data_IF_844745260325
#
_entry.id   IF_844745260325
#
_cell.length_a   1.000
_cell.length_b   1.000
_cell.length_c   1.000
_cell.angle_alpha   90.00
_cell.angle_beta   90.00
_cell.angle_gamma   90.00
#
_symmetry.space_group_name_H-M   'P 1'
#
loop_
_entity.id
_entity.type
_entity.pdbx_description
1 polymer ?
#
# COMPACT_ATOMS: atom_id res chain seq x y z
N UNK A 1 -4.57 -6.55 -18.91
CA UNK A 1 -3.41 -5.06 -18.62
C UNK A 1 -2.14 -4.77 -19.27
N UNK A 2 -2.39 -3.79 -19.94
CA UNK A 2 -0.97 -3.32 -20.34
C UNK A 2 0.05 -3.38 -19.45
N UNK A 3 0.84 -3.87 -19.04
CA UNK A 3 1.93 -3.75 -18.09
C UNK A 3 3.17 -2.76 -18.71
N UNK A 4 3.01 -1.55 -18.55
CA UNK A 4 4.29 -0.28 -19.01
C UNK A 4 5.65 -0.94 -18.52
N UNK A 5 6.19 -1.21 -19.24
CA UNK A 5 7.63 -1.49 -19.20
C UNK A 5 8.50 -3.12 -19.48
N UNK A 6 8.40 -3.72 -20.67
CA UNK A 6 9.40 -4.40 -20.89
C UNK A 6 10.41 -4.23 -21.21
N UNK A 7 11.30 -3.11 -20.72
CA UNK A 7 12.44 -2.06 -20.54
C UNK A 7 13.98 -2.69 -19.70
N UNK A 8 14.88 -2.58 -20.60
CA UNK A 8 15.78 -3.16 -19.67
C UNK A 8 16.19 -2.70 -18.16
N UNK A 9 15.94 -1.26 -18.04
CA UNK A 9 16.09 -0.83 -16.56
C UNK A 9 14.84 -1.63 -14.86
N UNK A 10 13.76 -2.31 -15.83
CA UNK A 10 12.57 -2.85 -14.95
C UNK A 10 12.99 -4.03 -13.65
N UNK A 11 12.90 -3.37 -12.47
CA UNK A 11 13.58 -3.70 -11.34
C UNK A 11 12.63 -5.60 -11.25
N UNK A 12 11.47 -5.23 -11.64
CA UNK A 12 10.59 -6.45 -11.35
C UNK A 12 10.20 -7.02 -12.52
N UNK A 13 10.18 -8.44 -12.81
CA UNK A 13 9.85 -8.94 -14.18
C UNK A 13 8.32 -8.45 -14.01
N UNK A 14 7.59 -9.43 -15.43
CA UNK A 14 5.78 -9.17 -15.13
C UNK A 14 5.55 -10.28 -14.50
N UNK A 15 5.86 -11.21 -14.36
CA UNK A 15 5.46 -12.65 -13.36
C UNK A 15 5.28 -12.14 -11.98
N UNK A 16 6.89 -11.22 -11.56
CA UNK A 16 6.99 -10.94 -10.41
C UNK A 16 6.20 -9.85 -10.10
N UNK A 17 5.20 -8.81 -10.96
CA UNK A 17 4.61 -7.73 -10.30
C UNK A 17 3.19 -8.06 -10.38
N UNK A 18 2.40 -9.66 -10.87
CA UNK A 18 0.78 -10.04 -10.78
C UNK A 18 0.49 -10.56 -9.65
N UNK A 19 0.94 -10.81 -8.26
CA UNK A 19 0.84 -10.50 -6.48
C UNK A 19 0.14 -12.03 -7.07
N UNK A 20 0.39 -12.96 -7.49
CA UNK A 20 -0.79 -14.45 -7.58
C UNK A 20 -2.11 -14.30 -6.94
N UNK A 21 -2.52 -13.59 -7.66
CA UNK A 21 -4.08 -12.95 -7.14
C UNK A 21 -5.17 -14.51 -6.52
N UNK A 22 -4.93 -15.48 -7.45
CA UNK A 22 -5.70 -16.74 -7.33
C UNK A 22 -5.50 -17.43 -6.02
N UNK A 23 -4.33 -16.87 -5.45
CA UNK A 23 -4.23 -17.28 -3.87
C UNK A 23 -4.53 -15.98 -2.78
N UNK A 24 -4.89 -14.72 -2.94
CA UNK A 24 -5.17 -13.88 -2.25
C UNK A 24 -6.46 -14.45 -1.39
N UNK A 25 -6.42 -14.14 -0.26
CA UNK A 25 -7.66 -14.70 0.81
C UNK A 25 -7.65 -13.36 1.97
N UNK A 26 -9.18 -12.50 0.95
CA UNK A 26 -9.54 -11.46 2.00
C UNK A 26 -9.75 -11.82 2.96
N UNK A 27 -10.64 -12.98 3.46
CA UNK A 27 -10.73 -13.38 4.82
C UNK A 27 -9.98 -12.69 5.93
N UNK A 28 -8.51 -13.15 5.48
CA UNK A 28 -7.43 -12.54 6.74
C UNK A 28 -7.51 -11.55 7.00
N UNK A 29 -8.13 -10.04 6.21
CA UNK A 29 -8.51 -8.87 6.93
C UNK A 29 -9.33 -8.72 7.77
N UNK A 30 -10.16 -9.78 7.98
CA UNK A 30 -11.40 -9.28 8.79
C UNK A 30 -11.58 -10.29 9.92
N UNK A 31 -11.57 -9.49 10.79
CA UNK A 31 -12.21 -10.22 12.34
C UNK A 31 -13.54 -10.59 12.43
N UNK A 32 -13.72 -11.31 14.07
CA UNK A 32 -14.76 -11.54 14.18
C UNK A 32 -14.95 -11.24 15.82
N UNK A 33 -16.14 -11.74 16.30
CA UNK A 33 -16.22 -11.53 17.54
C UNK A 33 -15.43 -12.08 18.68
N UNK A 34 -14.80 -12.90 18.45
CA UNK A 34 -13.63 -13.69 19.37
C UNK A 34 -12.25 -13.23 19.04
N UNK A 35 -11.93 -12.86 17.33
CA UNK A 35 -11.12 -12.22 17.07
C UNK A 35 -10.98 -11.31 16.43
N UNK A 36 -9.27 -10.09 16.44
CA UNK A 36 -9.07 -9.16 15.19
C UNK A 36 -8.23 -9.65 14.19
N UNK A 37 -8.17 -9.09 13.06
CA UNK A 37 -7.33 -9.50 12.06
C UNK A 37 -5.87 -8.86 12.46
N UNK A 38 -4.94 -9.73 12.44
CA UNK A 38 -4.06 -8.78 13.36
C UNK A 38 -2.66 -8.22 12.20
N UNK A 39 -2.64 -7.03 11.75
CA UNK A 39 -1.66 -7.00 10.70
C UNK A 39 -0.84 -6.25 10.91
N UNK A 40 0.27 -6.03 10.14
CA UNK A 40 1.95 -5.27 9.86
C UNK A 40 1.53 -4.56 9.18
N UNK A 41 1.28 -3.13 8.86
CA UNK A 41 1.25 -1.57 8.18
C UNK A 41 2.45 -1.31 7.64
N UNK A 42 2.30 -1.07 6.79
CA UNK A 42 3.72 0.09 5.77
C UNK A 42 2.70 1.37 5.00
N UNK A 43 3.30 2.11 5.55
CA UNK A 43 2.38 3.42 5.46
C UNK A 43 3.45 4.31 4.21
N UNK A 44 3.51 4.61 3.01
CA UNK A 44 3.66 5.51 2.51
C UNK A 44 2.51 6.75 1.91
N UNK A 45 3.15 8.14 2.37
CA UNK A 45 2.55 8.83 2.30
C UNK A 45 2.92 9.91 1.10
N UNK A 46 2.45 9.98 0.07
CA UNK A 46 3.07 11.40 -0.39
C UNK A 46 1.97 12.61 -0.33
N UNK A 47 2.36 13.68 -0.03
CA UNK A 47 1.27 15.05 0.16
C UNK A 47 0.57 15.78 -0.90
N UNK A 48 1.22 15.65 -2.26
CA UNK A 48 0.87 16.75 -3.03
C UNK A 48 0.64 15.53 -4.77
N UNK A 49 1.65 15.14 -4.93
CA UNK A 49 1.52 14.62 -6.30
C UNK A 49 1.23 13.40 -6.65
N UNK A 50 1.27 12.37 -5.43
CA UNK A 50 1.89 11.20 -6.04
C UNK A 50 0.31 10.37 -4.84
N UNK A 51 0.60 9.44 -5.36
CA UNK A 51 -0.43 8.11 -4.88
C UNK A 51 -0.15 8.17 -3.12
N UNK A 52 -0.71 8.31 -2.06
CA UNK A 52 -0.64 7.66 -0.82
C UNK A 52 -1.24 6.57 -0.68
N UNK A 53 -0.37 5.81 0.07
CA UNK A 53 -0.76 4.25 0.01
C UNK A 53 -0.75 3.29 1.68
N UNK A 54 -1.40 2.90 2.05
CA UNK A 54 -1.29 1.78 2.93
C UNK A 54 -1.45 0.99 2.52
N UNK A 55 -0.27 -0.18 3.08
CA UNK A 55 -0.40 -2.01 2.70
C UNK A 55 -0.72 -2.30 4.23
N UNK A 56 -1.59 -3.35 4.47
CA UNK A 56 -1.66 -4.51 5.57
C UNK A 56 -1.31 -5.26 5.23
N UNK A 57 -0.01 -6.02 5.87
CA UNK A 57 0.54 -6.85 5.79
C UNK A 57 -0.12 -8.19 6.81
N UNK A 58 -0.63 -9.37 5.90
CA UNK A 58 -0.87 -10.98 7.17
C UNK A 58 0.12 -11.54 6.91
N UNK A 59 0.50 -12.28 7.69
CA UNK A 59 1.63 -13.56 7.20
C UNK A 59 1.00 -14.78 7.92
N UNK A 60 1.39 -15.69 6.64
CA UNK A 60 0.61 -17.26 6.61
C UNK A 60 1.56 -17.70 5.89
N UNK A 61 2.33 -18.65 6.90
CA UNK A 61 3.90 -19.52 7.10
C UNK A 61 5.17 -18.33 5.69
N UNK A 62 5.18 -19.00 4.89
CA UNK A 62 5.96 -18.37 4.14
C UNK A 62 5.33 -17.13 3.05
N UNK A 63 4.47 -17.07 2.91
CA UNK A 63 3.59 -15.61 2.19
C UNK A 63 3.24 -15.12 2.60
N UNK A 64 3.21 -13.52 2.53
CA UNK A 64 3.02 -12.42 2.84
C UNK A 64 1.80 -12.14 1.62
N UNK A 65 -0.06 -11.92 2.47
CA UNK A 65 -0.67 -11.14 1.76
C UNK A 65 -0.73 -9.87 2.40
N UNK A 66 -0.76 -8.71 1.18
CA UNK A 66 -1.41 -7.57 1.08
C UNK A 66 -2.41 -6.87 0.96
N UNK A 67 -2.73 -6.35 1.54
CA UNK A 67 -4.43 -5.11 1.38
C UNK A 67 -3.81 -4.15 1.14
N UNK A 68 -4.35 -3.46 -0.25
CA UNK A 68 -3.85 -2.01 0.12
C UNK A 68 -5.04 -1.16 0.13
N UNK A 69 -4.65 -0.34 0.75
CA UNK A 69 -5.76 0.84 0.80
C UNK A 69 -4.77 1.99 -0.18
N UNK A 70 -5.43 2.99 -1.13
CA UNK A 70 -4.49 4.21 -1.77
C UNK A 70 -5.22 4.95 -1.93
N UNK A 71 -4.77 6.41 -2.17
CA UNK A 71 -5.47 7.61 -1.89
C UNK A 71 -4.60 8.31 -2.54
N UNK A 72 -5.44 9.53 -3.72
CA UNK A 72 -5.17 10.74 -4.06
C UNK A 72 -6.27 11.59 -3.96
N UNK A 73 -5.57 13.01 -4.37
CA UNK A 73 -6.84 14.26 -4.46
C UNK A 73 -7.46 14.06 -6.26
N UNK A 74 -8.39 14.62 -6.26
CA UNK A 74 -8.87 14.32 -7.86
C UNK A 74 -8.32 15.56 -8.17
N UNK A 75 -8.05 16.60 -7.77
CA UNK A 75 -7.58 17.68 -8.08
C UNK A 75 -6.01 17.37 -8.67
N UNK A 76 -5.00 16.65 -8.41
CA UNK A 76 -3.82 15.87 -8.36
C UNK A 76 -4.29 15.09 -9.75
N UNK A 77 -4.87 14.17 -9.94
CA UNK A 77 -5.59 13.67 -11.45
C UNK A 77 -6.10 14.19 -12.28
N UNK A 78 -6.90 15.68 -12.45
CA UNK A 78 -7.30 16.46 -13.63
C UNK A 78 -6.17 16.98 -14.04
N UNK A 79 -4.92 17.03 -13.53
CA UNK A 79 -3.83 17.48 -14.14
C UNK A 79 -3.24 16.65 -15.24
N UNK A 80 -3.31 15.51 -14.34
CA UNK A 80 -2.67 14.84 -15.48
C UNK A 80 -2.56 14.50 -16.80
N UNK A 81 -1.65 14.04 -17.46
CA UNK A 81 -2.18 13.42 -18.88
C UNK A 81 -3.30 12.64 -19.15
N UNK A 82 -4.49 12.86 -20.05
CA UNK A 82 -5.35 11.88 -20.50
C UNK A 82 -5.72 10.57 -20.09
N UNK A 83 -4.46 9.71 -20.55
CA UNK A 83 -3.76 7.99 -20.46
C UNK A 83 -3.67 8.03 -18.83
N UNK A 84 -3.48 8.81 -18.15
CA UNK A 84 -3.19 8.61 -16.55
C UNK A 84 -4.71 8.60 -15.91
N UNK A 85 -5.11 9.91 -16.28
CA UNK A 85 -6.68 10.20 -16.05
C UNK A 85 -7.41 8.88 -15.95
N UNK A 86 -7.70 8.41 -17.14
CA UNK A 86 -8.55 7.48 -17.69
C UNK A 86 -8.43 6.26 -17.00
N UNK A 87 -6.76 6.23 -16.49
CA UNK A 87 -6.31 4.67 -15.72
C UNK A 87 -7.02 4.74 -14.52
N UNK A 88 -6.89 6.00 -14.03
CA UNK A 88 -6.96 6.29 -12.66
C UNK A 88 -8.40 6.42 -12.12
N UNK A 89 -9.26 7.14 -13.62
CA UNK A 89 -10.60 6.45 -12.80
C UNK A 89 -11.04 5.52 -13.11
N UNK A 90 -10.03 4.24 -13.77
CA UNK A 90 -10.44 2.99 -13.79
C UNK A 90 -10.36 2.80 -12.50
N UNK A 91 -9.48 2.56 -11.77
CA UNK A 91 -8.95 1.89 -10.46
C UNK A 91 -10.00 2.69 -9.09
N UNK A 92 -10.42 4.02 -9.52
CA UNK A 92 -11.42 4.69 -8.83
C UNK A 92 -12.88 4.00 -8.83
N UNK A 93 -12.88 3.72 -10.05
CA UNK A 93 -14.65 2.93 -10.56
C UNK A 93 -14.65 1.37 -9.62
N UNK A 94 -13.37 0.70 -10.51
CA UNK A 94 -13.13 -0.40 -9.20
C UNK A 94 -13.08 -0.43 -8.00
N UNK A 95 -12.91 0.60 -7.00
CA UNK A 95 -12.42 0.72 -5.43
C UNK A 95 -10.97 0.37 -4.98
N UNK A 96 -10.26 0.58 -6.39
CA UNK A 96 -8.23 0.31 -6.14
C UNK A 96 -7.67 1.39 -5.80
N UNK A 97 -8.71 2.56 -6.12
CA UNK A 97 -7.88 3.67 -5.77
C UNK A 97 -8.91 4.61 -5.12
N UNK A 98 -9.25 5.33 -3.80
CA UNK A 98 -9.99 6.29 -2.85
C UNK A 98 -9.50 7.44 -3.35
N UNK A 99 -10.37 8.01 -4.12
CA UNK A 99 -9.84 9.39 -4.99
C UNK A 99 -10.86 10.42 -4.13
N UNK A 100 -10.53 11.48 -3.38
CA UNK A 100 -11.18 12.26 -2.65
C UNK A 100 -10.84 13.61 -2.68
N UNK A 101 -11.83 14.93 -2.65
CA UNK A 101 -12.19 15.82 -3.45
C UNK A 101 -11.25 17.26 -2.22
N UNK A 102 -10.40 17.28 -1.31
CA UNK A 102 -9.37 17.64 -1.35
C UNK A 102 -8.59 18.05 -1.75
N UNK A 103 -7.88 19.59 -1.41
CA UNK A 103 -6.44 19.65 -2.36
C UNK A 103 -5.40 19.07 -2.15
N UNK A 104 -5.25 18.18 -1.37
CA UNK A 104 -3.97 17.45 -0.74
C UNK A 104 -4.25 16.40 -0.56
N UNK A 105 -3.30 15.21 -0.18
CA UNK A 105 -3.36 13.91 0.60
C UNK A 105 -3.62 14.89 1.97
N UNK A 106 -4.55 15.03 2.39
CA UNK A 106 -4.69 15.03 3.92
C UNK A 106 -4.54 14.05 4.88
N UNK A 107 -3.79 13.89 5.90
CA UNK A 107 -3.17 12.95 6.53
C UNK A 107 -4.04 12.89 8.00
N UNK A 108 -5.00 13.23 8.59
CA UNK A 108 -6.01 13.05 9.42
C UNK A 108 -7.00 12.91 8.68
N UNK A 109 -7.63 13.22 7.13
CA UNK A 109 -8.09 12.45 6.72
C UNK A 109 -8.11 10.90 6.10
N UNK A 110 -7.20 11.00 5.73
CA UNK A 110 -7.00 9.59 5.04
C UNK A 110 -6.02 8.61 6.67
N UNK A 111 -5.73 9.45 7.55
CA UNK A 111 -5.80 8.49 8.98
C UNK A 111 -7.60 7.95 9.53
N UNK A 112 -8.48 8.73 9.46
CA UNK A 112 -9.96 8.41 10.09
C UNK A 112 -10.50 7.22 9.34
N UNK A 113 -10.29 7.45 7.66
CA UNK A 113 -10.71 6.78 6.62
C UNK A 113 -10.32 5.29 7.18
N UNK A 114 -9.07 5.21 7.19
CA UNK A 114 -8.23 3.98 7.86
C UNK A 114 -8.25 3.50 8.99
N UNK A 115 -8.86 4.30 9.86
CA UNK A 115 -9.15 3.93 11.25
C UNK A 115 -10.79 3.12 11.18
N UNK A 116 -11.61 3.93 10.44
CA UNK A 116 -12.94 3.37 10.02
C UNK A 116 -12.64 2.11 9.29
N UNK A 117 -12.37 1.44 8.36
CA UNK A 117 -12.09 0.80 7.16
C UNK A 117 -11.56 -0.64 8.45
N UNK A 118 -10.47 -0.15 9.69
CA UNK A 118 -10.09 -0.98 10.82
C UNK A 118 -10.24 -1.38 11.20
N UNK A 119 -11.53 -0.92 11.84
CA UNK A 119 -13.02 -0.82 12.63
C UNK A 119 -13.81 -1.18 12.53
N UNK A 120 -14.26 -0.99 11.19
CA UNK A 120 -15.22 -1.81 10.38
C UNK A 120 -14.84 -3.35 10.13
N UNK A 121 -13.83 -4.19 9.98
CA UNK A 121 -13.52 -5.38 9.84
C UNK A 121 -12.60 -5.58 11.02
N UNK A 122 -12.31 -4.81 11.92
CA UNK A 122 -11.61 -5.76 13.54
C UNK A 122 -10.77 -6.26 13.45
N UNK A 123 -9.19 -5.09 12.36
CA UNK A 123 -8.29 -4.74 12.32
C UNK A 123 -7.80 -4.38 13.11
N UNK A 124 -6.52 -5.33 13.31
CA UNK A 124 -5.90 -4.50 14.83
C UNK A 124 -4.26 -4.76 14.31
N UNK A 125 -4.17 -3.14 13.81
CA UNK A 125 -2.34 -3.24 13.77
C UNK A 125 -1.58 -3.32 14.88
N UNK A 126 -0.09 -4.47 14.28
CA UNK A 126 0.78 -4.81 15.41
C UNK A 126 2.10 -4.41 15.30
N UNK A 127 2.18 -3.55 14.13
CA UNK A 127 3.02 -2.91 13.90
C UNK A 127 3.38 -2.02 12.38
N UNK A 128 3.70 -0.86 12.60
CA UNK A 128 3.30 -0.04 11.73
C UNK A 128 4.86 0.29 11.04
N UNK A 129 5.10 0.43 10.13
CA UNK A 129 6.19 1.19 9.38
C UNK A 129 5.91 2.57 8.73
N UNK A 130 6.75 3.24 8.65
CA UNK A 130 6.47 4.93 7.83
C UNK A 130 7.87 5.13 7.40
N UNK A 131 7.96 6.51 6.82
CA UNK A 131 8.25 6.98 6.85
C UNK A 131 8.91 8.62 7.65
N UNK A 132 9.94 8.95 8.56
CA UNK A 132 10.09 9.85 9.02
C UNK A 132 9.79 11.24 8.73
N UNK A 133 10.04 11.69 7.51
CA UNK A 133 10.11 12.84 7.10
C UNK A 133 9.02 13.40 7.24
N UNK A 134 7.51 13.16 6.59
CA UNK A 134 6.30 13.72 7.33
C UNK A 134 5.73 13.32 8.21
N UNK A 135 6.27 12.71 9.16
CA UNK A 135 5.30 11.81 10.29
C UNK A 135 5.12 12.54 11.96
N UNK A 136 5.41 13.44 12.62
CA UNK A 136 5.23 13.97 13.78
C UNK A 136 3.90 13.45 13.93
N UNK A 137 3.17 14.59 13.56
CA UNK A 137 1.41 14.31 13.82
C UNK A 137 0.95 12.98 13.80
N UNK A 138 1.05 12.13 12.82
CA UNK A 138 0.60 10.70 12.53
C UNK A 138 0.94 9.79 13.48
N UNK A 139 2.37 9.67 13.83
CA UNK A 139 2.68 8.96 14.89
C UNK A 139 1.87 9.41 16.39
N UNK A 140 1.75 10.22 16.53
CA UNK A 140 0.69 10.87 17.75
C UNK A 140 -0.45 10.40 17.07
N UNK A 141 -1.58 10.29 16.62
CA UNK A 141 -2.60 10.17 16.45
C UNK A 141 -2.44 8.18 16.05
N UNK A 142 -1.45 7.47 15.26
CA UNK A 142 -1.57 6.33 15.71
C UNK A 142 -1.01 5.62 16.65
N UNK A 143 -0.19 5.89 17.73
CA UNK A 143 0.39 5.80 19.25
C UNK A 143 -0.76 6.24 19.99
N UNK A 144 -1.47 7.15 19.81
CA UNK A 144 -2.60 7.40 20.71
C UNK A 144 -3.58 6.66 20.73
N UNK A 145 -4.25 5.92 19.97
CA UNK A 145 -4.62 5.09 19.76
C UNK A 145 -4.31 3.60 20.05
N UNK A 146 -3.83 3.56 19.47
CA UNK A 146 -3.10 1.57 19.23
C UNK A 146 -1.70 1.11 20.27
N UNK A 147 -1.05 2.71 20.97
CA UNK A 147 0.35 2.28 21.56
C UNK A 147 1.21 2.37 21.19
N UNK A 148 2.23 2.35 21.50
CA UNK A 148 3.74 2.43 20.92
C UNK A 148 4.35 0.98 19.87
N UNK A 149 2.89 1.56 18.76
CA UNK A 149 3.76 0.04 17.45
C UNK A 149 4.35 0.43 16.36
N UNK A 150 4.68 1.90 16.43
CA UNK A 150 5.31 3.25 15.14
C UNK A 150 7.18 2.46 15.07
N UNK A 151 7.29 2.24 13.59
CA UNK A 151 8.87 1.68 13.54
C UNK A 151 9.07 3.03 12.64
N UNK A 152 9.89 4.06 12.73
CA UNK A 152 11.11 4.70 11.19
C UNK A 152 11.68 4.07 10.13
N UNK A 153 11.41 4.24 9.30
CA UNK A 153 12.03 3.63 8.19
C UNK A 153 12.48 4.37 7.44
N UNK A 154 13.71 4.42 7.39
CA UNK A 154 14.30 5.86 6.55
C UNK A 154 14.61 4.96 5.18
N UNK A 155 14.06 6.01 4.19
CA UNK A 155 13.81 5.72 2.88
C UNK A 155 15.28 6.22 1.88
N UNK A 156 16.43 5.30 2.67
CA UNK A 156 17.89 5.10 2.01
C UNK A 156 18.16 4.17 1.41
N UNK A 157 18.83 3.99 0.63
CA UNK A 157 19.75 2.65 -0.10
C UNK A 157 20.28 1.90 0.95
N UNK A 158 20.61 2.19 2.00
CA UNK A 158 21.23 1.39 3.39
C UNK A 158 19.75 0.60 3.46
N UNK A 159 19.03 1.07 4.15
CA UNK A 159 17.53 1.08 4.54
C UNK A 159 17.15 0.07 3.71
N UNK A 160 16.58 0.68 2.23
CA UNK A 160 15.93 -0.13 1.37
C UNK A 160 16.41 -1.37 0.90
N UNK A 161 17.75 -1.44 1.16
CA UNK A 161 18.65 -2.48 -0.41
C UNK A 161 18.29 -3.75 0.41
N UNK A 162 18.43 -3.91 1.02
CA UNK A 162 18.66 -5.53 1.45
C UNK A 162 16.88 -5.92 1.42
N UNK A 163 15.85 -5.37 2.13
CA UNK A 163 14.23 -5.33 2.40
C UNK A 163 13.98 -5.80 0.87
N UNK A 164 14.44 -4.81 -0.44
CA UNK A 164 13.51 -5.28 -1.22
C UNK A 164 14.55 -6.27 -2.48
N UNK A 165 15.56 -6.31 -1.74
CA UNK A 165 16.31 -7.58 -2.35
C UNK A 165 15.41 -9.15 -1.84
N UNK A 166 15.24 -9.03 -0.77
CA UNK A 166 14.56 -10.27 -0.33
C UNK A 166 12.76 -9.83 -0.36
N UNK A 167 12.39 -9.08 -0.75
CA UNK A 167 10.72 -8.90 -1.05
C UNK A 167 11.18 -9.37 -2.62
N UNK A 168 11.76 -8.94 -3.75
CA UNK A 168 12.14 -9.41 -4.72
C UNK A 168 11.75 -10.63 -4.95
N UNK A 169 12.93 -12.08 -4.36
CA UNK A 169 12.99 -13.40 -4.64
C UNK A 169 11.58 -14.11 -3.90
N UNK A 170 11.48 -13.36 -2.73
CA UNK A 170 9.66 -14.02 -2.39
C UNK A 170 8.92 -13.58 -3.49
N UNK A 171 8.84 -12.78 -4.33
CA UNK A 171 8.12 -12.03 -5.14
C UNK A 171 8.03 -12.90 -6.57
N UNK A 172 9.30 -13.71 -6.87
CA UNK A 172 9.80 -14.87 -7.36
C UNK A 172 9.35 -15.83 -7.37
N UNK A 173 9.42 -16.06 -5.98
CA UNK A 173 8.79 -17.45 -5.14
C UNK A 173 7.77 -17.92 -5.44
N UNK A 174 6.66 -17.05 -5.64
CA UNK A 174 5.22 -16.54 -5.45
C UNK A 174 4.68 -16.59 -4.46
N UNK A 175 5.58 -15.77 -3.05
CA UNK A 175 4.99 -15.86 -1.91
C UNK A 175 4.98 -14.51 -1.66
N UNK A 176 4.52 -13.60 -2.66
CA UNK A 176 4.14 -11.99 -2.28
C UNK A 176 2.76 -12.07 -2.97
N UNK A 177 1.91 -11.53 -2.25
CA UNK A 177 0.63 -12.13 -2.78
C UNK A 177 -0.42 -10.60 -2.46
N UNK A 178 -1.31 -10.23 -3.28
CA UNK A 178 -2.05 -9.32 -3.31
C UNK A 178 -3.06 -9.32 -5.11
N UNK A 179 -4.05 -8.73 -4.64
CA UNK A 179 -5.09 -8.44 -5.50
C UNK A 179 -5.61 -7.34 -6.73
N UNK A 180 -4.99 -6.19 -5.92
CA UNK A 180 -4.82 -5.04 -6.94
C UNK A 180 -3.98 -4.85 -7.98
N UNK A 181 -4.87 -4.25 -9.23
CA UNK A 181 -3.83 -3.43 -10.30
C UNK A 181 -2.96 -2.39 -10.13
N UNK A 182 -3.39 -1.73 -9.11
CA UNK A 182 -2.47 -0.36 -8.37
C UNK A 182 -0.97 -0.96 -8.31
N UNK A 183 -0.93 -2.00 -7.37
CA UNK A 183 0.22 -2.71 -7.15
C UNK A 183 0.94 -3.17 -8.10
N UNK A 184 0.05 -4.15 -8.90
CA UNK A 184 0.82 -4.36 -10.25
C UNK A 184 1.61 -3.57 -10.95
N UNK A 185 0.95 -1.51 -11.05
CA UNK A 185 1.96 -0.93 -11.87
C UNK A 185 2.27 -0.22 -11.02
N UNK A 186 3.00 -0.22 -9.61
CA UNK A 186 3.68 -0.04 -8.78
C UNK A 186 5.08 -0.86 -9.16
N UNK A 187 4.68 -1.87 -8.88
CA UNK A 187 5.97 -2.97 -9.16
C UNK A 187 6.73 -2.79 -10.64
N UNK A 188 5.58 -2.83 -11.56
CA UNK A 188 6.37 -2.69 -13.21
C UNK A 188 6.85 -1.01 -12.99
N UNK A 189 6.57 -0.30 -12.25
CA UNK A 189 7.26 1.36 -12.22
C UNK A 189 8.50 1.13 -11.38
N UNK A 190 9.00 0.34 -10.72
CA UNK A 190 10.59 -0.15 -9.92
C UNK A 190 11.52 -0.03 -11.39
N UNK A 191 12.53 0.86 -10.88
CA UNK A 191 13.36 1.05 -12.05
C UNK A 191 14.78 0.70 -11.34
N UNK A 192 16.19 -0.06 -11.88
CA UNK A 192 17.25 0.43 -11.52
C UNK A 192 17.96 0.94 -12.81
#
# INVERSE_FOLDING_TARGET
>A
FNLPVNNYLAYFSNEECKGWLDKFDKSLFVGNEERSARCVLGVDLSDVNDICSVSFMVVRGEERQYLNKKFMPRHTIEGLPKELRDKYAEWELSGQLHVHELDYNDQAYIFEELRQFMSENRILPVAVGYDRWNATERLRLINDYYGDICHDIPQTVKSLSNPLKVYKEKAKMGKIIFDDPVATWNHANVRV
#
